data_IF_307937901297
#
_entry.id   IF_307937901297
#
_cell.length_a   1.000
_cell.length_b   1.000
_cell.length_c   1.000
_cell.angle_alpha   90.00
_cell.angle_beta   90.00
_cell.angle_gamma   90.00
#
_symmetry.space_group_name_H-M   'P 1'
#
loop_
_entity.id
_entity.type
_entity.pdbx_description
1 polymer ?
#
# COMPACT_ATOMS: atom_id res chain seq x y z
N UNK A 1 -4.65 -6.77 4.47
CA UNK A 1 -6.38 -6.36 4.61
C UNK A 1 -6.53 -5.73 5.40
N UNK A 2 -7.27 -4.60 5.08
CA UNK A 2 -8.12 -3.18 5.61
C UNK A 2 -9.44 -3.04 5.10
N UNK A 3 -9.90 -2.20 6.34
CA UNK A 3 -11.70 -2.48 5.93
C UNK A 3 -11.85 -0.77 6.78
N UNK A 4 -13.35 -1.04 7.13
CA UNK A 4 -13.62 0.50 8.01
C UNK A 4 -15.04 -0.22 8.79
N UNK A 5 -15.12 0.31 9.75
CA UNK A 5 -16.14 -0.04 10.85
C UNK A 5 -17.21 1.22 10.54
N UNK A 6 -18.25 0.15 10.19
CA UNK A 6 -19.25 0.60 10.51
C UNK A 6 -20.69 0.37 11.30
N UNK A 7 -21.75 1.48 12.04
CA UNK A 7 -22.69 1.44 12.88
C UNK A 7 -23.46 0.78 12.34
N UNK A 8 -23.77 -0.02 12.87
CA UNK A 8 -25.03 -1.20 11.90
C UNK A 8 -26.35 -0.43 12.40
N UNK A 9 -26.78 0.53 13.16
CA UNK A 9 -28.06 0.86 13.53
C UNK A 9 -28.45 2.27 12.22
N UNK A 10 -27.45 3.01 11.95
CA UNK A 10 -27.15 4.20 11.64
C UNK A 10 -26.50 4.30 9.99
N UNK A 11 -25.90 3.09 9.83
CA UNK A 11 -24.99 2.67 8.44
C UNK A 11 -23.98 4.02 8.37
N UNK A 12 -23.88 4.75 9.24
CA UNK A 12 -22.64 5.74 8.96
C UNK A 12 -21.52 4.98 9.19
N UNK A 13 -20.36 5.65 8.60
CA UNK A 13 -19.23 5.21 9.20
C UNK A 13 -18.33 5.59 10.34
N UNK A 14 -17.84 4.64 11.22
CA UNK A 14 -17.02 5.23 12.21
C UNK A 14 -15.39 5.51 12.62
N UNK A 15 -15.01 4.88 11.33
CA UNK A 15 -13.42 4.65 11.29
C UNK A 15 -13.08 3.70 10.44
N UNK A 16 -11.56 3.60 10.33
CA UNK A 16 -10.97 2.66 10.13
C UNK A 16 -10.67 1.43 10.90
N UNK A 17 -11.44 -0.03 10.40
CA UNK A 17 -11.01 -1.31 10.78
C UNK A 17 -9.19 -1.57 11.35
N UNK A 18 -8.96 -1.88 12.58
CA UNK A 18 -7.68 -2.49 12.79
C UNK A 18 -7.23 -3.43 11.48
N UNK A 19 -6.09 -3.19 11.34
CA UNK A 19 -5.17 -4.00 10.20
C UNK A 19 -5.30 -5.53 10.88
N UNK A 20 -5.55 -6.49 9.73
CA UNK A 20 -6.20 -7.82 10.05
C UNK A 20 -5.87 -8.67 8.82
N UNK A 21 -5.37 -9.86 8.50
CA UNK A 21 -4.49 -11.04 8.08
C UNK A 21 -3.25 -10.46 7.39
N UNK A 22 -2.69 -10.37 7.58
CA UNK A 22 -1.06 -9.87 6.88
C UNK A 22 -0.45 -11.17 7.15
N UNK A 23 -1.08 -12.51 6.93
CA UNK A 23 0.23 -13.58 7.26
C UNK A 23 0.52 -13.78 5.57
N UNK A 24 -0.51 -12.85 4.40
CA UNK A 24 0.25 -13.40 3.44
C UNK A 24 1.12 -12.32 2.89
N UNK A 25 2.02 -11.55 3.79
CA UNK A 25 2.58 -10.29 3.55
C UNK A 25 3.56 -10.60 3.02
N UNK A 26 4.98 -9.24 3.06
CA UNK A 26 6.24 -9.75 3.22
C UNK A 26 6.88 -11.21 1.82
N UNK A 27 5.97 -11.29 0.69
CA UNK A 27 6.78 -12.17 -0.15
C UNK A 27 6.86 -13.18 0.26
N UNK A 28 5.89 -13.69 1.47
CA UNK A 28 5.49 -15.29 1.89
C UNK A 28 5.54 -16.53 0.72
N UNK A 29 4.93 -16.38 -0.15
CA UNK A 29 5.09 -16.91 -0.94
C UNK A 29 5.80 -17.24 -2.32
N UNK A 30 6.65 -16.21 -2.25
CA UNK A 30 7.84 -15.82 -2.91
C UNK A 30 9.39 -16.86 -2.98
N UNK A 31 9.76 -17.11 -3.90
CA UNK A 31 11.40 -17.36 -3.49
C UNK A 31 11.75 -16.16 -3.49
N UNK A 32 13.27 -16.45 -2.62
CA UNK A 32 14.17 -15.17 -2.49
C UNK A 32 14.31 -14.58 -3.38
N UNK A 33 14.86 -14.67 -4.66
CA UNK A 33 15.44 -14.16 -5.60
C UNK A 33 14.26 -13.35 -6.53
N UNK A 34 13.26 -13.60 -5.97
CA UNK A 34 11.73 -12.81 -6.81
C UNK A 34 11.36 -11.94 -5.38
N UNK A 35 12.09 -11.93 -4.89
CA UNK A 35 11.65 -10.88 -3.35
C UNK A 35 12.03 -9.43 -4.19
N UNK A 36 11.02 -8.58 -3.89
CA UNK A 36 11.20 -7.07 -4.32
C UNK A 36 11.24 -6.97 -6.07
N UNK A 37 10.87 -7.87 -6.68
CA UNK A 37 10.85 -7.94 -8.24
C UNK A 37 9.50 -7.55 -8.57
N UNK A 38 8.60 -7.09 -7.83
CA UNK A 38 7.19 -7.19 -7.69
C UNK A 38 6.92 -5.97 -8.17
N UNK A 39 7.52 -4.75 -8.53
CA UNK A 39 7.17 -3.26 -9.03
C UNK A 39 6.28 -3.77 -10.23
N UNK A 40 5.77 -4.88 -10.70
CA UNK A 40 4.64 -5.06 -11.79
C UNK A 40 3.75 -6.24 -11.73
N UNK A 41 3.71 -6.54 -10.06
CA UNK A 41 2.81 -6.95 -9.29
C UNK A 41 0.79 -6.21 -9.35
N UNK A 42 0.09 -7.18 -9.91
CA UNK A 42 -1.07 -6.74 -10.06
C UNK A 42 -1.44 -5.92 -8.39
N UNK A 43 -2.10 -5.20 -8.37
CA UNK A 43 -2.68 -4.71 -7.31
C UNK A 43 -4.17 -4.11 -7.19
N UNK A 44 -4.71 -4.73 -6.58
CA UNK A 44 -6.15 -4.68 -6.71
C UNK A 44 -6.55 -3.65 -5.23
N UNK A 45 -7.41 -3.05 -4.96
CA UNK A 45 -9.01 -3.15 -5.71
C UNK A 45 -8.93 -2.27 -7.25
N UNK A 46 -8.25 -1.32 -7.19
CA UNK A 46 -8.88 0.20 -7.80
C UNK A 46 -7.75 0.31 -8.61
N UNK A 47 -6.42 -0.29 -8.94
CA UNK A 47 -5.60 -0.28 -9.90
C UNK A 47 -4.78 -1.23 -10.20
N UNK A 48 -3.93 -1.46 -11.30
CA UNK A 48 -3.41 -2.34 -11.62
C UNK A 48 -1.61 -2.59 -11.07
N UNK A 49 -1.36 -1.46 -10.43
CA UNK A 49 -0.13 -1.39 -10.07
C UNK A 49 -0.45 -0.18 -8.70
N UNK A 50 1.16 -0.72 -7.63
CA UNK A 50 0.75 -0.22 -6.51
C UNK A 50 1.05 1.75 -6.94
N UNK A 51 1.98 2.13 -7.60
CA UNK A 51 2.06 3.09 -8.32
C UNK A 51 0.94 4.00 -8.66
N UNK A 52 -0.09 3.27 -9.53
CA UNK A 52 -1.07 3.86 -9.66
C UNK A 52 -2.20 3.92 -8.17
N UNK A 53 -1.96 2.86 -7.66
CA UNK A 53 -2.78 3.57 -6.76
C UNK A 53 -2.44 4.32 -5.93
N UNK A 54 -1.14 4.14 -5.46
CA UNK A 54 -1.01 5.41 -4.56
C UNK A 54 -1.16 7.44 -4.70
N UNK A 55 -1.53 7.37 -6.12
CA UNK A 55 -1.96 7.94 -6.99
C UNK A 55 -3.01 8.71 -6.47
N UNK A 56 -4.08 7.66 -6.21
CA UNK A 56 -5.61 7.67 -5.19
C UNK A 56 -5.53 8.26 -4.50
N UNK A 57 -4.56 8.46 -3.34
CA UNK A 57 -4.56 9.28 -2.44
C UNK A 57 -4.57 10.81 -2.66
N UNK A 58 -5.51 11.43 -1.96
CA UNK A 58 -5.58 12.89 -2.75
C UNK A 58 -4.78 13.78 -0.96
N UNK A 59 -4.50 13.46 -0.30
CA UNK A 59 -3.35 13.97 0.63
C UNK A 59 -2.80 12.88 1.41
N UNK A 60 -1.25 13.64 1.62
CA UNK A 60 -0.65 12.59 2.83
C UNK A 60 -0.51 13.39 4.01
N UNK A 61 -1.10 14.52 4.11
CA UNK A 61 -1.01 15.54 5.45
C UNK A 61 -1.49 14.72 7.05
N UNK A 62 -2.12 13.24 6.76
CA UNK A 62 -2.26 12.52 7.49
C UNK A 62 -1.49 11.79 8.21
N UNK A 63 -0.23 11.51 7.22
CA UNK A 63 1.18 10.74 7.01
C UNK A 63 2.53 12.15 7.95
N UNK A 64 2.91 11.21 8.99
CA UNK A 64 4.22 11.96 8.98
C UNK A 64 5.41 10.74 8.78
N UNK A 65 5.99 11.65 7.46
CA UNK A 65 6.62 11.13 6.95
C UNK A 65 8.21 10.16 7.55
N UNK A 66 8.79 11.45 8.72
CA UNK A 66 9.83 11.38 10.15
C UNK A 66 9.65 9.85 10.30
N UNK A 67 8.66 9.58 10.62
CA UNK A 67 8.46 8.32 12.00
C UNK A 67 9.34 6.74 10.93
N UNK A 68 9.01 7.18 9.61
CA UNK A 68 9.90 6.08 8.66
C UNK A 68 11.22 6.43 8.85
N UNK A 69 11.59 6.94 9.66
CA UNK A 69 13.28 7.53 10.21
C UNK A 69 13.75 6.08 10.56
N UNK A 70 14.87 5.53 10.40
CA UNK A 70 15.40 4.01 10.91
C UNK A 70 14.76 2.48 10.85
N UNK A 71 13.51 2.66 10.22
CA UNK A 71 12.62 1.83 10.11
C UNK A 71 13.14 0.61 9.28
N UNK A 72 14.41 0.61 8.69
CA UNK A 72 14.96 -0.28 7.54
C UNK A 72 16.10 -1.07 9.14
N UNK A 73 16.34 -0.63 9.99
CA UNK A 73 16.97 -1.37 10.81
C UNK A 73 15.99 -2.17 12.12
N UNK A 74 15.17 -1.34 12.16
CA UNK A 74 13.81 -1.64 13.81
C UNK A 74 12.98 -2.92 12.84
N UNK A 75 13.06 -3.17 11.31
CA UNK A 75 12.32 -4.14 10.93
C UNK A 75 13.30 -5.16 10.14
N UNK A 76 14.49 -4.74 9.95
CA UNK A 76 15.81 -6.04 10.19
C UNK A 76 15.81 -7.20 11.33
N UNK A 77 15.83 -6.17 12.78
CA UNK A 77 15.95 -6.91 13.76
C UNK A 77 14.60 -7.55 13.99
N UNK A 78 13.31 -7.29 13.53
CA UNK A 78 12.42 -7.79 13.87
C UNK A 78 12.52 -9.12 12.97
N UNK A 79 12.84 -9.04 11.33
CA UNK A 79 13.18 -10.47 10.57
C UNK A 79 14.08 -11.04 10.65
N UNK A 80 15.10 -11.10 11.45
CA UNK A 80 16.44 -11.88 12.06
C UNK A 80 15.87 -12.81 13.53
N UNK A 81 14.63 -11.89 14.20
CA UNK A 81 14.23 -12.53 15.09
C UNK A 81 14.11 -14.20 15.01
N UNK A 82 13.41 -14.49 13.25
CA UNK A 82 12.99 -15.77 13.14
C UNK A 82 13.69 -16.53 13.28
N UNK A 83 13.67 -17.44 13.38
CA UNK A 83 14.48 -18.79 13.01
C UNK A 83 14.24 -19.51 11.74
N UNK A 84 12.88 -19.46 10.89
CA UNK A 84 13.10 -19.46 9.56
C UNK A 84 13.15 -18.78 8.20
N UNK A 85 13.79 -17.54 8.94
CA UNK A 85 14.22 -16.53 7.81
C UNK A 85 15.81 -16.55 7.87
N UNK A 86 16.57 -17.27 6.79
CA UNK A 86 17.88 -16.87 6.65
C UNK A 86 18.50 -15.31 6.55
N UNK A 87 19.38 -15.32 7.11
CA UNK A 87 20.52 -14.50 6.35
C UNK A 87 20.04 -13.87 4.86
N UNK A 88 19.71 -14.22 4.18
CA UNK A 88 20.01 -14.19 2.53
C UNK A 88 18.81 -13.70 2.11
N UNK A 89 18.03 -14.22 2.78
CA UNK A 89 15.95 -13.67 2.92
C UNK A 89 15.69 -12.23 3.39
N UNK A 90 16.84 -12.53 4.69
CA UNK A 90 16.36 -11.10 5.50
C UNK A 90 16.64 -10.18 4.65
N UNK A 91 17.96 -10.17 4.28
CA UNK A 91 18.76 -9.00 3.50
C UNK A 91 17.53 -8.46 2.11
N UNK A 92 17.01 -9.60 1.30
CA UNK A 92 15.58 -9.66 -0.02
C UNK A 92 15.08 -8.73 0.82
N UNK A 93 14.18 -8.86 1.77
CA UNK A 93 13.11 -8.45 2.46
C UNK A 93 13.83 -7.13 2.64
N UNK A 94 14.65 -6.78 3.50
CA UNK A 94 14.80 -5.23 4.14
C UNK A 94 15.12 -4.27 3.11
N UNK A 95 15.87 -5.34 1.86
CA UNK A 95 16.10 -4.25 0.53
C UNK A 95 14.76 -4.09 -0.22
N UNK A 96 13.83 -4.72 -0.60
CA UNK A 96 12.61 -4.69 -0.88
C UNK A 96 11.75 -3.53 -0.19
N UNK A 97 11.65 -3.86 1.42
CA UNK A 97 11.37 -2.37 2.22
C UNK A 97 11.71 -1.85 1.79
N UNK A 98 13.02 -0.89 2.12
CA UNK A 98 13.70 0.49 1.89
C UNK A 98 13.12 0.84 0.45
N UNK A 99 13.32 0.15 -0.36
CA UNK A 99 13.37 0.62 -1.86
C UNK A 99 11.26 1.08 -1.89
N UNK A 100 10.71 0.73 -1.25
CA UNK A 100 9.20 0.91 -0.95
C UNK A 100 9.21 1.98 -0.18
N UNK A 101 9.99 2.37 0.91
CA UNK A 101 9.92 3.57 1.88
C UNK A 101 10.35 4.56 1.04
N UNK A 102 11.45 4.31 0.08
CA UNK A 102 11.80 5.20 -0.72
C UNK A 102 10.95 5.70 -2.12
N UNK A 103 9.97 4.87 -2.71
CA UNK A 103 9.41 4.90 -3.40
C UNK A 103 8.08 6.13 -2.78
N UNK A 104 7.34 5.52 -1.55
CA UNK A 104 6.57 6.18 -1.28
C UNK A 104 6.97 8.00 -0.62
N UNK A 105 8.68 8.41 -0.39
CA UNK A 105 8.89 9.46 -0.28
C UNK A 105 8.92 10.10 -1.42
N UNK A 106 9.36 10.04 -2.45
CA UNK A 106 9.54 10.48 -3.79
C UNK A 106 8.05 10.68 -4.15
N UNK A 107 7.06 10.23 -3.73
CA UNK A 107 5.42 10.21 -4.25
C UNK A 107 5.01 11.35 -3.36
N UNK A 108 5.19 11.57 -2.11
CA UNK A 108 5.46 12.38 -1.17
C UNK A 108 5.97 13.79 -1.57
N UNK A 109 6.77 13.96 -1.87
CA UNK A 109 7.83 14.99 -2.35
C UNK A 109 6.95 15.59 -4.06
N UNK A 110 6.95 14.87 -4.75
CA UNK A 110 6.31 15.20 -6.16
C UNK A 110 4.85 15.48 -5.67
N UNK A 111 3.76 14.94 -4.55
CA UNK A 111 2.58 15.91 -4.49
C UNK A 111 2.62 17.34 -3.97
N UNK A 112 3.53 17.13 -3.68
CA UNK A 112 3.31 18.91 -2.85
C UNK A 112 3.66 20.10 -4.05
N UNK A 113 4.13 19.51 -5.16
CA UNK A 113 4.34 19.83 -6.67
C UNK A 113 3.17 20.29 -7.34
N UNK A 114 2.20 19.54 -7.13
CA UNK A 114 0.58 19.28 -7.46
C UNK A 114 -0.15 20.17 -7.07
N UNK A 115 -0.67 21.00 -7.85
CA UNK A 115 -2.29 22.23 -7.79
C UNK A 115 -2.96 20.74 -8.05
N UNK A 116 -4.30 20.81 -6.74
CA UNK A 116 -4.98 20.06 -6.66
C UNK A 116 -5.68 19.50 -8.35
N UNK A 117 -5.70 18.59 -8.53
CA UNK A 117 -6.70 18.39 -9.51
C UNK A 117 -8.55 17.70 -8.58
N UNK A 118 -9.29 18.74 -8.98
CA UNK A 118 -10.81 19.29 -8.43
C UNK A 118 -11.34 17.69 -8.57
N UNK A 119 -11.96 17.18 -7.37
CA UNK A 119 -13.02 16.11 -7.13
C UNK A 119 -14.03 16.39 -8.60
N UNK A 120 -13.78 17.39 -9.30
CA UNK A 120 -15.17 17.22 -10.68
C UNK A 120 -14.15 16.04 -11.72
N UNK A 121 -12.65 16.01 -11.45
CA UNK A 121 -12.36 14.78 -12.58
C UNK A 121 -12.49 13.74 -12.21
N UNK A 122 -13.15 12.91 -10.65
CA UNK A 122 -13.41 11.59 -10.42
C UNK A 122 -14.83 11.12 -11.08
N UNK A 123 -15.52 11.92 -11.13
CA UNK A 123 -17.03 11.74 -11.59
C UNK A 123 -17.06 11.00 -13.02
N UNK A 124 -16.11 11.46 -14.25
CA UNK A 124 -16.35 11.24 -15.09
C UNK A 124 -16.08 9.65 -15.68
N UNK A 125 -15.39 9.25 -14.84
CA UNK A 125 -14.93 7.46 -15.00
C UNK A 125 -15.82 6.59 -14.64
N UNK A 126 -16.67 7.08 -13.61
CA UNK A 126 -17.47 6.00 -12.98
C UNK A 126 -18.88 5.31 -13.61
N UNK A 127 -19.41 6.14 -14.75
CA UNK A 127 -20.43 6.18 -15.61
C UNK A 127 -20.12 5.32 -16.63
N UNK A 128 -19.29 4.92 -17.23
CA UNK A 128 -18.82 3.86 -18.52
C UNK A 128 -19.12 2.59 -17.96
N UNK A 129 -18.64 1.50 -16.63
CA UNK A 129 -18.72 0.14 -16.52
C UNK A 129 -19.79 0.04 -16.52
N UNK A 130 -21.01 0.09 -16.13
CA UNK A 130 -21.94 -0.65 -15.52
C UNK A 130 -22.98 -0.28 -16.62
N UNK A 131 -23.24 -1.23 -17.83
CA UNK A 131 -23.83 -1.93 -18.81
C UNK A 131 -24.31 -3.30 -18.14
N UNK A 132 -24.91 -3.59 -17.32
CA UNK A 132 -25.80 -4.65 -16.90
C UNK A 132 -26.55 -5.30 -18.62
N UNK A 133 -26.07 -6.44 -19.03
CA UNK A 133 -26.64 -6.84 -19.92
C UNK A 133 -27.65 -8.41 -19.24
N UNK A 134 -28.69 -8.04 -19.00
CA UNK A 134 -29.90 -8.62 -18.39
C UNK A 134 -30.00 -9.60 -19.79
N UNK A 135 -30.21 -11.01 -19.94
CA UNK A 135 -30.80 -12.20 -20.71
C UNK A 135 -30.55 -13.33 -19.89
#
# INVERSE_FOLDING_TARGET
NFGVIRDVKKLNFIGSAPLFDSGTSLWFDKPTPMIGRTAKLQCKPFKNTHEEQIKLVSSFEWLDISKLNGIEEEFRELVRASIFIDNIRCDAICKAMKERVNSLKKVIDNSGNKEYYSVADVKGDVKKDISYSGK
#
